data_IF_356936245255
#
_entry.id   IF_356936245255
#
_cell.length_a   1.000
_cell.length_b   1.000
_cell.length_c   1.000
_cell.angle_alpha   90.00
_cell.angle_beta   90.00
_cell.angle_gamma   90.00
#
_symmetry.space_group_name_H-M   'P 1'
#
loop_
_entity.id
_entity.type
_entity.pdbx_description
1 polymer ?
#
# COMPACT_ATOMS: atom_id res chain seq x y z
N UNK A 1 101.92 -6.65 19.66
CA UNK A 1 101.62 -5.58 20.38
C UNK A 1 99.92 -5.28 20.87
N UNK A 2 99.37 -5.17 22.08
CA UNK A 2 97.73 -5.64 22.52
C UNK A 2 96.90 -4.03 21.98
N UNK A 3 95.66 -4.95 21.58
CA UNK A 3 94.26 -4.34 21.30
C UNK A 3 94.28 -2.76 20.88
N UNK A 4 92.89 -2.00 20.45
CA UNK A 4 91.65 -2.45 21.25
C UNK A 4 90.71 -2.46 19.85
N UNK A 5 90.04 -3.29 19.96
CA UNK A 5 88.32 -2.81 19.30
C UNK A 5 88.15 -1.61 18.87
N UNK A 6 87.56 -1.03 18.59
CA UNK A 6 86.45 0.02 18.42
C UNK A 6 85.01 -0.75 18.24
N UNK A 7 83.98 -1.41 19.13
CA UNK A 7 82.49 -1.50 18.42
C UNK A 7 82.14 -0.03 18.02
N UNK A 8 81.73 0.05 16.85
CA UNK A 8 80.32 0.59 16.62
C UNK A 8 79.17 0.37 17.58
N UNK A 9 78.81 1.37 18.00
CA UNK A 9 77.88 1.15 19.09
C UNK A 9 76.79 0.62 18.15
N UNK A 10 75.44 -0.24 19.12
CA UNK A 10 74.20 -0.24 18.38
C UNK A 10 73.64 0.69 18.88
N UNK A 11 72.81 1.59 17.81
CA UNK A 11 72.45 2.55 18.24
C UNK A 11 70.26 1.86 17.95
N UNK A 12 70.17 1.82 19.24
CA UNK A 12 68.82 1.12 19.03
C UNK A 12 67.65 2.36 19.59
N UNK A 13 67.17 2.57 17.48
CA UNK A 13 66.59 3.68 17.71
C UNK A 13 65.34 2.72 16.50
N UNK A 14 64.85 2.15 16.98
CA UNK A 14 63.65 1.87 17.14
C UNK A 14 63.11 3.51 16.11
N UNK A 15 62.23 2.64 15.26
CA UNK A 15 60.56 3.25 14.73
C UNK A 15 60.30 4.96 15.87
N UNK A 16 61.07 5.54 16.10
CA UNK A 16 60.73 6.84 16.77
C UNK A 16 60.41 7.63 15.64
N UNK A 17 58.77 7.95 15.67
CA UNK A 17 58.44 8.50 14.83
C UNK A 17 58.98 10.21 15.25
N UNK A 18 59.78 11.06 14.55
CA UNK A 18 60.41 11.71 14.52
C UNK A 18 59.17 12.98 14.20
N UNK A 19 58.13 13.17 15.40
CA UNK A 19 56.94 13.81 15.86
C UNK A 19 56.91 15.11 15.52
N UNK A 20 58.67 16.40 15.80
CA UNK A 20 58.46 17.35 15.44
C UNK A 20 59.51 17.60 14.00
N UNK A 21 60.39 16.84 14.02
CA UNK A 21 60.41 16.58 12.28
C UNK A 21 59.19 16.74 11.18
N UNK A 22 58.29 16.06 11.35
CA UNK A 22 56.79 15.76 10.66
C UNK A 22 56.18 16.84 10.97
N UNK A 23 56.50 17.62 12.17
CA UNK A 23 55.81 19.18 12.19
C UNK A 23 56.21 20.06 11.51
N UNK A 24 57.95 20.01 11.76
CA UNK A 24 58.23 21.32 10.35
C UNK A 24 57.91 21.29 9.14
N UNK A 25 58.23 19.94 8.38
CA UNK A 25 57.44 19.73 7.24
C UNK A 25 56.26 20.13 6.93
N UNK A 26 55.07 19.59 7.82
CA UNK A 26 54.01 20.91 7.62
C UNK A 26 53.67 22.07 7.63
N UNK A 27 54.74 23.01 8.43
CA UNK A 27 54.76 24.49 8.58
C UNK A 27 55.32 24.80 7.58
N UNK A 28 56.63 24.23 6.85
CA UNK A 28 57.17 25.10 5.61
C UNK A 28 56.24 24.45 4.89
N UNK A 29 55.24 23.61 4.30
CA UNK A 29 54.34 23.71 3.10
C UNK A 29 53.10 24.06 3.43
N UNK A 30 52.84 24.79 4.50
CA UNK A 30 51.70 25.59 5.30
C UNK A 30 50.63 26.07 3.82
N UNK A 31 51.47 26.80 2.79
CA UNK A 31 50.57 27.19 1.81
C UNK A 31 50.05 26.17 0.90
N UNK A 32 51.31 25.43 0.79
CA UNK A 32 50.41 24.24 -0.32
C UNK A 32 49.39 23.34 0.46
N UNK A 33 49.25 22.98 1.44
CA UNK A 33 48.29 22.45 2.61
C UNK A 33 46.99 23.26 2.78
N UNK A 34 47.27 24.73 2.78
CA UNK A 34 46.15 25.71 2.73
C UNK A 34 45.50 25.94 1.47
N UNK A 35 46.04 25.98 0.25
CA UNK A 35 45.86 25.61 -1.00
C UNK A 35 44.70 24.53 -1.69
N UNK A 36 45.48 23.37 -0.97
CA UNK A 36 45.04 21.35 -0.98
C UNK A 36 43.92 22.09 -0.45
N UNK A 37 43.34 22.28 0.71
CA UNK A 37 42.52 22.18 1.10
C UNK A 37 41.25 23.71 1.00
N UNK A 38 41.97 24.79 0.58
CA UNK A 38 41.31 25.49 0.00
C UNK A 38 40.41 25.32 -1.39
N UNK A 39 41.25 24.66 -2.37
CA UNK A 39 41.02 24.03 -3.60
C UNK A 39 39.54 22.73 -3.22
N UNK A 40 39.85 21.80 -2.12
CA UNK A 40 38.87 20.69 -1.67
C UNK A 40 37.27 21.40 -1.20
N UNK A 41 37.67 22.98 -0.54
CA UNK A 41 36.59 23.47 0.26
C UNK A 41 35.86 24.07 -1.10
N UNK A 42 36.58 24.82 -2.27
CA UNK A 42 35.65 25.23 -2.82
C UNK A 42 35.31 24.32 -3.84
N UNK A 43 35.81 23.40 -3.99
CA UNK A 43 34.78 22.23 -4.87
C UNK A 43 33.90 21.47 -4.07
N UNK A 44 33.81 21.33 -2.86
CA UNK A 44 32.88 20.91 -1.75
C UNK A 44 31.58 21.86 -1.92
N UNK A 45 32.00 23.25 -1.70
CA UNK A 45 30.44 24.37 -1.98
C UNK A 45 30.56 23.93 -2.91
N UNK A 46 30.69 24.18 -4.14
CA UNK A 46 30.65 24.70 -5.15
C UNK A 46 29.14 22.83 -5.52
N UNK A 47 29.81 21.66 -5.55
CA UNK A 47 28.62 20.78 -5.56
C UNK A 47 27.98 20.87 -4.59
N UNK A 48 28.07 21.34 -3.18
CA UNK A 48 26.82 21.80 -2.32
C UNK A 48 25.20 23.00 -3.02
N UNK A 49 25.82 23.36 -3.37
CA UNK A 49 25.01 24.31 -4.18
C UNK A 49 24.54 24.13 -5.46
N UNK A 50 25.44 23.16 -6.17
CA UNK A 50 25.00 23.08 -7.45
C UNK A 50 24.19 21.44 -7.54
N UNK A 51 23.86 20.72 -6.45
CA UNK A 51 23.38 19.40 -6.54
C UNK A 51 22.10 19.64 -6.79
N UNK A 52 21.28 18.85 -7.23
CA UNK A 52 19.74 18.84 -7.17
C UNK A 52 19.75 18.43 -5.99
N UNK A 53 18.16 19.06 -4.66
CA UNK A 53 17.86 19.02 -3.77
C UNK A 53 16.97 17.82 -4.14
N UNK A 54 16.84 17.06 -3.07
CA UNK A 54 15.87 15.12 -3.31
C UNK A 54 15.18 15.55 -1.84
N UNK A 55 13.56 15.90 -2.37
CA UNK A 55 12.77 15.94 -1.28
C UNK A 55 12.03 15.49 -1.00
N UNK A 56 11.17 14.59 0.04
CA UNK A 56 10.22 13.88 0.58
C UNK A 56 8.89 13.86 0.37
N UNK A 57 7.74 13.56 0.10
CA UNK A 57 6.64 13.37 0.41
C UNK A 57 6.06 12.35 1.73
N UNK A 58 5.47 12.80 2.70
CA UNK A 58 4.95 12.15 3.06
C UNK A 58 3.57 12.08 3.33
N UNK A 59 3.16 10.86 3.54
CA UNK A 59 1.71 10.09 4.13
C UNK A 59 0.92 9.26 5.26
N UNK A 60 0.34 9.73 6.04
CA UNK A 60 -0.24 8.73 7.11
C UNK A 60 -1.65 8.52 6.96
N UNK A 61 -1.64 6.81 7.15
CA UNK A 61 -3.01 5.99 6.41
C UNK A 61 -3.22 5.04 8.45
N UNK A 62 -4.19 5.29 8.51
CA UNK A 62 -4.97 4.75 9.82
C UNK A 62 -5.47 3.47 9.12
N UNK A 63 -5.22 2.47 9.93
CA UNK A 63 -5.66 1.22 9.42
C UNK A 63 -6.49 1.08 11.08
N UNK A 64 -7.93 1.06 10.25
CA UNK A 64 -8.86 0.22 11.49
C UNK A 64 -8.82 -1.32 11.36
N UNK A 65 -8.75 -2.12 12.63
CA UNK A 65 -9.20 -3.65 12.55
C UNK A 65 -10.42 -3.71 12.72
N UNK A 66 -10.69 -4.56 11.38
CA UNK A 66 -12.56 -4.68 10.70
C UNK A 66 -13.17 -5.17 12.07
N UNK A 67 -13.68 -4.64 12.87
CA UNK A 67 -14.63 -4.73 13.89
C UNK A 67 -16.24 -5.64 13.24
N UNK A 68 -15.77 -6.35 12.75
CA UNK A 68 -16.84 -7.57 11.73
C UNK A 68 -17.22 -8.82 13.32
N UNK A 69 -18.09 -8.06 14.09
CA UNK A 69 -17.71 -8.56 15.75
C UNK A 69 -19.33 -8.93 15.50
N UNK A 70 -20.41 -9.19 14.67
CA UNK A 70 -21.60 -9.82 14.45
C UNK A 70 -21.41 -11.35 15.06
N UNK A 71 -20.28 -11.99 15.70
CA UNK A 71 -20.86 -13.47 15.71
C UNK A 71 -19.67 -14.04 16.66
N UNK A 72 -18.53 -13.15 17.09
CA UNK A 72 -17.81 -13.46 18.02
C UNK A 72 -16.60 -14.04 17.71
N UNK A 73 -15.40 -13.75 16.47
CA UNK A 73 -14.72 -14.17 15.87
C UNK A 73 -14.00 -14.16 16.44
N UNK A 74 -13.64 -12.62 16.81
CA UNK A 74 -12.00 -12.29 17.62
C UNK A 74 -11.95 -13.23 18.17
N UNK A 75 -12.38 -14.22 18.93
CA UNK A 75 -11.70 -14.78 20.13
C UNK A 75 -10.86 -16.24 19.65
N UNK A 76 -11.23 -16.64 18.49
CA UNK A 76 -10.57 -17.58 17.83
C UNK A 76 -9.69 -17.45 17.20
N UNK A 77 -9.40 -15.93 16.27
CA UNK A 77 -8.17 -15.76 15.79
C UNK A 77 -7.33 -15.04 16.51
N UNK A 78 -7.53 -14.45 17.69
CA UNK A 78 -6.30 -14.07 18.73
C UNK A 78 -5.50 -14.83 19.43
N UNK A 79 -6.60 -16.57 19.58
CA UNK A 79 -5.68 -17.72 20.44
C UNK A 79 -4.59 -18.02 19.00
N UNK A 80 -4.63 -17.81 17.68
CA UNK A 80 -3.52 -18.74 16.71
C UNK A 80 -2.80 -17.79 16.07
N UNK A 81 -2.39 -16.83 16.74
CA UNK A 81 -1.39 -15.52 16.52
C UNK A 81 -2.07 -15.00 15.56
N UNK A 82 -1.52 -13.56 15.86
CA UNK A 82 -1.94 -12.34 15.41
C UNK A 82 -0.94 -11.62 14.14
N UNK A 83 -0.83 -12.37 12.79
CA UNK A 83 -0.48 -11.29 11.89
C UNK A 83 -0.96 -9.81 11.96
N UNK A 84 -0.06 -9.16 12.11
CA UNK A 84 -0.63 -7.20 12.33
C UNK A 84 -1.54 -7.30 10.90
N UNK A 85 -2.37 -6.48 11.01
CA UNK A 85 -3.40 -6.32 9.96
C UNK A 85 -2.27 -5.25 8.94
N UNK A 86 -1.48 -4.39 9.72
CA UNK A 86 -0.84 -3.60 8.69
C UNK A 86 0.23 -4.26 7.93
N UNK A 87 0.63 -5.19 7.88
CA UNK A 87 1.64 -5.95 7.26
C UNK A 87 1.14 -6.35 5.70
N UNK A 88 -0.30 -6.57 6.20
CA UNK A 88 -1.27 -6.86 4.72
C UNK A 88 -1.22 -6.00 3.78
N UNK A 89 -1.69 -4.76 4.77
CA UNK A 89 -2.24 -3.64 4.17
C UNK A 89 -0.97 -2.69 3.62
N UNK A 90 0.15 -3.20 3.98
CA UNK A 90 1.27 -2.59 3.42
C UNK A 90 1.69 -3.36 1.89
N UNK A 91 1.49 -4.40 2.03
CA UNK A 91 1.46 -4.95 0.78
C UNK A 91 0.24 -4.59 -0.54
N UNK A 92 -0.73 -4.73 0.32
CA UNK A 92 -1.91 -3.99 -0.90
C UNK A 92 -1.50 -2.20 -1.53
N UNK A 93 -0.89 -1.75 -0.47
CA UNK A 93 -0.46 -0.51 -0.89
C UNK A 93 0.60 -0.41 -2.11
N UNK A 94 1.42 -1.36 -1.77
CA UNK A 94 2.67 -1.81 -2.75
C UNK A 94 2.29 -2.45 -3.78
N UNK A 95 0.95 -3.03 -4.15
CA UNK A 95 0.78 -4.05 -5.06
C UNK A 95 0.98 -3.47 -6.42
N UNK A 96 0.90 -4.19 -7.80
CA UNK A 96 0.84 -3.64 -9.04
C UNK A 96 -0.68 -3.00 -9.43
N UNK A 97 -1.31 -3.31 -8.62
CA UNK A 97 -3.23 -2.43 -8.78
C UNK A 97 -2.75 -0.91 -8.51
N UNK A 98 -2.59 -1.03 -7.49
CA UNK A 98 -2.70 0.77 -6.77
C UNK A 98 -1.45 1.34 -7.45
N UNK A 99 0.14 1.06 -7.41
CA UNK A 99 0.52 1.50 -8.02
C UNK A 99 0.69 1.84 -9.96
N UNK A 100 0.33 0.71 -10.37
CA UNK A 100 -0.23 0.42 -11.68
C UNK A 100 -1.25 2.00 -12.10
N UNK A 101 -2.02 1.73 -11.75
CA UNK A 101 -3.52 2.62 -11.57
C UNK A 101 -2.88 4.47 -11.20
N UNK A 102 -1.84 4.44 -10.38
CA UNK A 102 -1.42 5.82 -9.90
C UNK A 102 -0.07 6.45 -11.37
N UNK A 103 0.26 5.33 -12.05
CA UNK A 103 1.17 5.32 -12.99
C UNK A 103 0.83 5.95 -14.25
N UNK A 104 -0.72 4.91 -14.84
CA UNK A 104 -1.69 5.58 -15.69
C UNK A 104 -2.34 6.68 -15.32
N UNK A 105 -3.29 7.01 -14.09
CA UNK A 105 -3.38 8.54 -14.04
C UNK A 105 -3.00 9.45 -14.07
N UNK A 106 -1.41 9.44 -13.54
CA UNK A 106 -0.66 10.81 -13.47
C UNK A 106 0.21 10.91 -14.72
N UNK A 107 0.33 10.00 -15.66
CA UNK A 107 0.94 9.20 -16.52
C UNK A 107 2.65 9.50 -16.26
N UNK A 108 3.27 9.19 -15.02
CA UNK A 108 4.02 8.85 -14.31
C UNK A 108 4.95 7.72 -15.34
N UNK A 109 4.99 7.28 -16.63
CA UNK A 109 5.30 6.56 -17.90
C UNK A 109 6.39 7.65 -18.49
N UNK A 110 5.88 8.98 -18.34
CA UNK A 110 6.57 9.80 -19.27
C UNK A 110 7.13 11.58 -18.60
N UNK A 111 8.79 11.08 -19.07
CA UNK A 111 9.41 12.31 -18.00
C UNK A 111 9.96 12.93 -19.41
N UNK A 112 9.82 14.74 -18.69
CA UNK A 112 9.92 15.57 -19.61
C UNK A 112 11.25 16.81 -18.96
N UNK A 113 12.41 16.37 -19.56
CA UNK A 113 13.28 17.18 -18.83
C UNK A 113 13.90 18.57 -20.05
N UNK A 114 13.80 19.76 -19.44
CA UNK A 114 14.66 20.92 -20.46
C UNK A 114 15.89 20.36 -20.34
N UNK A 115 16.43 20.93 -21.66
CA UNK A 115 17.77 20.58 -21.97
C UNK A 115 18.66 21.73 -21.48
N UNK A 116 19.17 21.83 -19.98
CA UNK A 116 19.60 23.05 -19.65
C UNK A 116 21.40 22.88 -19.49
N UNK A 117 21.93 24.09 -19.51
CA UNK A 117 23.35 24.59 -19.90
C UNK A 117 24.12 23.38 -19.16
N UNK A 118 25.07 22.49 -19.32
CA UNK A 118 26.05 21.69 -18.62
C UNK A 118 26.91 22.65 -16.91
N UNK A 119 26.59 22.07 -16.16
CA UNK A 119 27.54 22.16 -14.73
C UNK A 119 26.19 22.94 -14.04
N UNK A 120 25.99 24.21 -14.76
CA UNK A 120 25.27 25.41 -13.96
C UNK A 120 23.87 25.36 -14.03
N UNK A 121 23.50 24.93 -15.32
CA UNK A 121 21.96 25.57 -16.01
C UNK A 121 21.00 25.01 -14.98
N UNK A 122 21.30 23.54 -14.33
CA UNK A 122 20.16 23.57 -13.28
C UNK A 122 20.26 24.35 -11.94
N UNK A 123 20.88 24.82 -11.66
CA UNK A 123 21.26 25.56 -10.51
C UNK A 123 20.52 26.67 -10.58
N UNK A 124 21.10 27.62 -11.87
CA UNK A 124 20.33 28.88 -12.95
C UNK A 124 18.62 28.55 -13.15
N UNK A 125 18.51 28.07 -13.69
CA UNK A 125 16.76 27.23 -13.97
C UNK A 125 16.13 26.98 -12.73
N UNK A 126 16.77 26.73 -11.66
CA UNK A 126 15.90 26.57 -10.10
C UNK A 126 15.98 28.18 -9.34
N UNK A 127 16.90 29.00 -9.69
CA UNK A 127 17.18 30.11 -9.08
C UNK A 127 16.47 31.22 -9.84
N UNK A 128 15.99 31.19 -10.74
CA UNK A 128 15.38 31.77 -11.75
C UNK A 128 13.70 32.28 -10.93
N UNK A 129 13.27 33.85 -10.95
CA UNK A 129 11.95 34.01 -9.97
C UNK A 129 11.40 34.67 -11.32
N UNK A 130 10.56 34.10 -11.91
CA UNK A 130 10.01 35.03 -12.77
C UNK A 130 9.34 36.15 -12.06
N UNK A 131 9.50 38.05 -12.98
CA UNK A 131 8.47 38.74 -12.47
C UNK A 131 6.96 38.75 -12.87
N UNK A 132 6.57 38.23 -13.42
CA UNK A 132 5.76 37.79 -13.58
C UNK A 132 5.33 36.55 -14.28
N UNK A 133 3.70 35.83 -14.23
CA UNK A 133 3.95 35.10 -13.95
C UNK A 133 4.03 34.24 -15.32
N UNK A 134 4.30 33.62 -15.91
CA UNK A 134 4.89 32.91 -17.04
C UNK A 134 5.83 33.58 -18.15
N UNK A 135 7.10 34.16 -17.50
CA UNK A 135 7.81 34.70 -17.67
C UNK A 135 8.89 33.44 -17.84
N UNK A 136 9.56 33.52 -18.75
CA UNK A 136 11.22 32.41 -19.54
C UNK A 136 12.13 33.21 -19.42
N UNK A 137 13.34 33.18 -18.67
CA UNK A 137 14.42 33.58 -18.74
C UNK A 137 15.04 33.44 -20.27
N UNK A 138 15.48 34.84 -20.21
CA UNK A 138 16.72 34.60 -22.31
C UNK A 138 17.33 33.48 -22.20
N UNK A 139 17.93 33.07 -23.24
CA UNK A 139 18.84 32.10 -23.70
C UNK A 139 20.33 32.48 -22.97
N UNK A 140 20.98 31.78 -22.68
CA UNK A 140 22.50 31.76 -22.04
C UNK A 140 23.35 31.91 -23.21
N UNK A 141 24.07 32.66 -23.00
CA UNK A 141 25.01 33.21 -24.06
C UNK A 141 24.61 33.11 -25.78
N UNK A 142 23.09 33.84 -25.96
CA UNK A 142 22.38 33.88 -27.15
C UNK A 142 22.03 32.31 -27.71
N UNK A 143 22.49 31.22 -26.92
CA UNK A 143 22.33 30.04 -27.55
C UNK A 143 21.37 29.17 -27.09
N UNK A 144 19.50 29.20 -28.29
CA UNK A 144 18.56 29.06 -27.34
C UNK A 144 18.27 27.32 -27.28
N UNK A 145 19.40 26.82 -27.48
CA UNK A 145 19.00 25.18 -27.12
C UNK A 145 18.96 25.19 -25.82
N UNK A 146 19.61 25.77 -25.08
CA UNK A 146 19.63 25.47 -23.59
C UNK A 146 18.60 26.31 -22.81
N UNK A 147 17.59 25.89 -21.79
CA UNK A 147 16.99 26.47 -21.07
C UNK A 147 17.85 27.18 -19.91
N UNK A 148 17.34 27.92 -19.78
CA UNK A 148 17.53 28.93 -18.69
C UNK A 148 17.19 28.98 -17.68
N UNK A 149 15.72 28.96 -17.50
CA UNK A 149 14.68 28.70 -16.32
C UNK A 149 13.26 29.64 -16.88
N UNK A 150 12.47 28.65 -16.21
CA UNK A 150 10.48 28.86 -16.38
C UNK A 150 10.08 28.43 -17.77
N UNK A 151 10.92 27.48 -18.31
CA UNK A 151 10.56 27.00 -19.51
C UNK A 151 9.49 25.83 -19.15
N UNK A 152 8.25 25.49 -19.84
CA UNK A 152 7.21 24.57 -19.16
C UNK A 152 6.83 23.78 -20.50
N UNK A 153 7.08 22.33 -20.31
CA UNK A 153 5.77 21.20 -21.43
C UNK A 153 5.35 20.66 -20.69
N UNK A 154 3.86 20.76 -21.06
CA UNK A 154 3.16 19.90 -20.57
C UNK A 154 2.03 18.59 -21.67
N UNK A 155 2.59 17.75 -21.75
CA UNK A 155 1.93 16.74 -22.85
C UNK A 155 0.10 16.07 -22.22
N UNK A 156 -0.28 16.36 -22.79
CA UNK A 156 -1.80 15.30 -22.55
C UNK A 156 -1.87 14.35 -22.94
N UNK A 157 -1.04 14.01 -24.12
CA UNK A 157 -1.04 12.54 -24.40
C UNK A 157 0.27 12.15 -25.26
N UNK A 158 0.90 11.44 -25.26
CA UNK A 158 2.14 10.50 -26.36
C UNK A 158 1.97 9.19 -26.30
N UNK A 159 1.43 8.69 -27.53
CA UNK A 159 1.51 7.55 -27.68
C UNK A 159 2.61 7.47 -28.66
N UNK A 160 3.59 6.23 -28.88
CA UNK A 160 4.76 6.01 -29.32
C UNK A 160 4.38 4.50 -29.60
N UNK A 161 4.82 3.87 -30.43
CA UNK A 161 4.97 2.83 -31.02
C UNK A 161 6.36 1.94 -29.76
N UNK A 162 6.24 0.57 -29.65
CA UNK A 162 6.99 -0.27 -28.65
C UNK A 162 8.68 -0.28 -28.94
N UNK A 163 8.74 0.45 -30.20
CA UNK A 163 10.74 0.24 -30.60
C UNK A 163 11.03 2.15 -29.99
N UNK A 164 10.08 2.74 -29.83
CA UNK A 164 9.89 4.45 -29.16
C UNK A 164 10.33 4.22 -27.95
N UNK A 165 9.53 3.14 -27.01
CA UNK A 165 9.42 3.70 -25.45
C UNK A 165 10.87 2.70 -24.85
N UNK A 166 11.35 3.82 -24.63
CA UNK A 166 12.40 4.04 -23.39
C UNK A 166 13.66 4.56 -23.86
N UNK A 167 13.40 5.39 -25.51
CA UNK A 167 14.72 5.99 -25.97
C UNK A 167 14.58 7.68 -25.78
N UNK A 168 15.59 8.13 -25.88
CA UNK A 168 15.83 9.58 -25.40
C UNK A 168 15.52 10.48 -26.88
N UNK A 169 13.60 10.53 -27.15
CA UNK A 169 13.31 11.70 -27.72
C UNK A 169 13.57 13.50 -27.28
N UNK A 170 13.52 13.81 -28.09
CA UNK A 170 13.80 15.54 -28.46
C UNK A 170 12.54 16.03 -28.69
N UNK A 171 12.31 16.92 -28.25
CA UNK A 171 11.09 17.84 -28.85
C UNK A 171 11.76 19.28 -28.71
N UNK A 172 11.88 20.26 -30.37
CA UNK A 172 12.08 21.50 -30.15
C UNK A 172 11.25 22.43 -30.57
N UNK A 173 11.23 23.53 -29.49
CA UNK A 173 10.86 24.73 -29.51
C UNK A 173 10.63 25.24 -30.89
N UNK A 174 9.91 25.67 -31.32
CA UNK A 174 9.97 26.82 -32.63
C UNK A 174 8.88 27.95 -32.43
N UNK A 175 8.72 28.98 -33.13
CA UNK A 175 8.25 29.93 -33.43
C UNK A 175 6.53 29.94 -33.64
N UNK A 176 5.96 30.73 -32.98
CA UNK A 176 4.42 30.84 -32.83
C UNK A 176 3.83 29.44 -32.65
N UNK A 177 4.28 29.19 -31.33
CA UNK A 177 3.60 28.02 -30.92
C UNK A 177 3.79 26.08 -31.65
N UNK A 178 5.03 26.66 -32.65
CA UNK A 178 4.85 25.36 -33.50
C UNK A 178 5.64 24.06 -32.90
N UNK A 179 6.02 23.06 -32.94
CA UNK A 179 6.99 22.51 -32.08
C UNK A 179 7.71 20.87 -33.30
N UNK A 180 8.36 20.72 -33.24
CA UNK A 180 8.75 19.32 -33.71
C UNK A 180 9.68 18.30 -32.78
N UNK A 181 9.10 17.10 -32.92
CA UNK A 181 9.77 15.70 -31.77
C UNK A 181 10.91 15.15 -33.09
N UNK A 182 11.61 14.96 -32.75
CA UNK A 182 13.21 14.27 -32.54
C UNK A 182 13.17 13.15 -32.50
N UNK A 183 13.90 12.26 -32.69
CA UNK A 183 14.18 9.95 -32.52
C UNK A 183 15.82 10.45 -32.29
N UNK A 184 16.63 9.72 -31.63
CA UNK A 184 17.65 9.68 -31.20
C UNK A 184 18.58 9.68 -32.44
N UNK A 185 18.32 9.27 -33.73
CA UNK A 185 18.90 9.45 -34.74
C UNK A 185 18.69 10.73 -35.68
N UNK A 186 18.14 11.64 -35.13
CA UNK A 186 18.11 13.27 -35.37
C UNK A 186 16.78 13.02 -36.42
N UNK A 187 15.94 12.19 -36.45
CA UNK A 187 14.57 11.86 -37.43
C UNK A 187 13.76 12.67 -36.88
N UNK A 188 12.88 13.47 -37.61
CA UNK A 188 11.68 14.16 -37.23
C UNK A 188 10.48 12.95 -37.59
N UNK A 189 9.69 13.09 -36.26
CA UNK A 189 8.95 11.76 -36.17
C UNK A 189 7.24 12.54 -36.11
N UNK A 190 7.44 13.55 -35.41
CA UNK A 190 6.05 14.89 -35.25
C UNK A 190 6.18 15.68 -35.65
N UNK A 191 5.60 16.53 -35.99
CA UNK A 191 5.34 18.01 -35.98
C UNK A 191 4.24 18.97 -36.17
N UNK A 192 3.83 19.77 -35.22
CA UNK A 192 2.69 20.66 -35.32
C UNK A 192 2.49 21.61 -34.45
N UNK A 193 1.45 21.96 -34.21
CA UNK A 193 1.24 23.27 -33.24
C UNK A 193 0.71 22.90 -31.91
N UNK A 194 0.48 23.50 -30.78
CA UNK A 194 0.16 23.43 -29.50
C UNK A 194 -1.37 23.57 -29.43
N UNK A 195 -2.27 22.51 -28.71
CA UNK A 195 -3.42 21.85 -28.88
C UNK A 195 -3.84 21.69 -29.48
N UNK A 196 -3.63 21.14 -30.89
CA UNK A 196 -3.74 20.67 -32.17
C UNK A 196 -3.02 18.96 -32.18
N UNK A 197 -3.74 18.07 -31.89
CA UNK A 197 -3.42 16.82 -32.24
C UNK A 197 -2.58 16.12 -33.55
N UNK A 198 -1.35 15.91 -33.40
CA UNK A 198 -0.40 15.11 -34.12
C UNK A 198 -0.74 13.49 -34.03
N UNK A 199 -1.27 13.11 -35.48
CA UNK A 199 -1.28 11.92 -35.70
C UNK A 199 -0.76 11.04 -36.74
N UNK A 200 0.88 10.24 -36.65
CA UNK A 200 1.27 9.31 -37.77
C UNK A 200 1.85 8.21 -37.49
N UNK A 201 2.29 7.72 -38.17
CA UNK A 201 2.95 6.73 -38.19
C UNK A 201 3.11 5.21 -36.75
N UNK A 202 1.86 5.47 -36.40
CA UNK A 202 1.60 4.99 -34.76
C UNK A 202 2.04 5.94 -33.47
N UNK A 203 2.80 7.02 -33.62
CA UNK A 203 2.67 8.39 -32.85
C UNK A 203 2.08 9.28 -32.91
N UNK A 204 0.81 9.29 -31.44
CA UNK A 204 0.05 10.56 -31.66
C UNK A 204 0.98 11.24 -30.17
N UNK A 205 0.72 12.39 -30.64
CA UNK A 205 1.22 13.75 -29.76
C UNK A 205 0.28 14.69 -29.66
N UNK A 206 0.08 15.02 -28.67
CA UNK A 206 -0.79 16.17 -28.17
C UNK A 206 -0.47 16.83 -26.91
N UNK A 207 0.36 18.34 -27.52
CA UNK A 207 0.93 19.43 -26.40
C UNK A 207 -0.18 20.29 -25.68
N UNK A 208 -0.07 20.29 -24.52
CA UNK A 208 -1.43 21.24 -23.88
C UNK A 208 -0.80 22.44 -23.61
N UNK A 209 0.53 22.60 -23.50
CA UNK A 209 1.15 23.85 -23.02
C UNK A 209 2.59 23.66 -23.36
N UNK A 210 3.04 24.80 -24.47
CA UNK A 210 4.44 24.70 -23.92
C UNK A 210 4.96 25.89 -23.75
N UNK A 211 5.99 26.62 -23.33
CA UNK A 211 6.33 27.91 -22.82
C UNK A 211 8.09 27.41 -23.00
N UNK A 212 8.53 28.01 -23.76
CA UNK A 212 10.06 27.89 -24.21
C UNK A 212 10.34 29.02 -25.02
N UNK A 213 11.66 28.99 -24.97
CA UNK A 213 12.09 30.56 -26.28
C UNK A 213 12.21 29.42 -27.39
N UNK A 214 12.18 30.13 -28.52
CA UNK A 214 12.22 28.90 -29.79
C UNK A 214 13.36 28.55 -30.09
N UNK A 215 13.68 27.27 -30.28
CA UNK A 215 15.27 26.45 -30.21
C UNK A 215 15.34 25.89 -29.30
N UNK A 216 14.47 25.92 -27.85
CA UNK A 216 14.81 25.30 -26.50
C UNK A 216 14.53 23.89 -27.00
N UNK A 217 15.14 22.91 -26.77
CA UNK A 217 15.57 21.62 -26.58
C UNK A 217 14.64 20.54 -25.11
N UNK A 218 13.79 19.99 -25.28
CA UNK A 218 13.24 19.16 -24.09
C UNK A 218 13.40 17.56 -24.55
N UNK A 219 14.35 16.61 -23.32
CA UNK A 219 14.43 15.58 -23.92
C UNK A 219 13.19 14.80 -22.94
N UNK A 220 12.50 13.85 -24.05
CA UNK A 220 11.14 13.07 -23.25
C UNK A 220 11.41 12.15 -23.67
N UNK A 221 11.34 10.93 -22.20
CA UNK A 221 11.17 9.99 -22.42
C UNK A 221 10.37 9.49 -21.63
N UNK A 222 9.80 7.95 -22.84
CA UNK A 222 8.56 7.37 -22.44
C UNK A 222 8.74 5.55 -22.13
N UNK A 223 9.33 5.47 -20.54
CA UNK A 223 9.40 4.08 -20.05
C UNK A 223 7.84 2.86 -20.35
N UNK A 224 8.52 2.35 -21.07
CA UNK A 224 7.17 1.00 -20.93
C UNK A 224 6.66 0.85 -19.34
N UNK A 225 5.43 0.80 -19.52
CA UNK A 225 4.46 0.40 -18.43
C UNK A 225 4.98 -0.58 -17.00
N UNK A 226 5.50 -1.29 -17.36
CA UNK A 226 6.07 -2.30 -15.97
C UNK A 226 7.15 -1.78 -15.67
N UNK A 227 8.34 -1.00 -16.61
CA UNK A 227 9.22 -0.45 -15.98
C UNK A 227 9.29 0.81 -15.06
N UNK A 228 8.18 1.61 -15.33
CA UNK A 228 7.49 2.52 -14.39
C UNK A 228 6.78 2.01 -13.27
N UNK A 229 6.06 1.10 -13.44
CA UNK A 229 5.42 0.73 -12.34
C UNK A 229 6.66 -0.33 -10.98
N UNK A 230 7.09 -0.90 -11.76
CA UNK A 230 8.81 -1.26 -11.01
C UNK A 230 9.54 0.36 -10.28
N UNK A 231 9.59 0.90 -11.06
CA UNK A 231 10.39 2.06 -11.01
C UNK A 231 9.97 2.82 -9.35
N UNK A 232 8.40 3.12 -9.61
CA UNK A 232 7.46 3.62 -8.25
C UNK A 232 6.97 2.69 -7.20
N UNK A 233 7.07 1.51 -7.07
CA UNK A 233 7.41 0.41 -6.16
C UNK A 233 8.62 0.15 -5.83
N UNK A 234 9.93 0.54 -6.03
CA UNK A 234 11.11 0.11 -5.35
C UNK A 234 11.06 1.98 -4.75
N UNK A 235 10.70 3.08 -5.84
CA UNK A 235 10.89 4.74 -4.72
C UNK A 235 9.74 4.61 -3.21
N UNK A 236 8.44 3.73 -3.59
CA UNK A 236 7.97 3.93 -2.20
C UNK A 236 8.04 3.16 -1.41
N UNK A 237 8.35 4.04 -0.07
CA UNK A 237 8.70 3.15 1.18
C UNK A 237 7.54 3.31 1.91
N UNK A 238 6.86 2.37 2.63
CA UNK A 238 5.75 1.98 3.04
C UNK A 238 6.31 1.10 4.62
N UNK A 239 5.93 1.95 5.21
CA UNK A 239 6.34 1.42 6.76
C UNK A 239 5.44 1.35 7.74
N UNK A 240 4.88 0.15 8.75
CA UNK A 240 4.43 0.47 10.02
C UNK A 240 5.11 1.35 11.35
N UNK A 241 4.30 2.25 11.57
CA UNK A 241 4.71 3.36 12.70
C UNK A 241 4.72 2.96 13.89
N UNK A 242 5.76 2.01 14.44
CA UNK A 242 5.36 0.82 15.62
C UNK A 242 4.70 -0.27 15.79
N UNK A 243 5.43 -1.06 16.22
CA UNK A 243 4.84 -2.36 16.52
C UNK A 243 3.46 -2.52 16.41
N UNK A 244 2.35 -3.40 15.61
CA UNK A 244 1.01 -2.97 15.90
C UNK A 244 -0.22 -1.95 16.26
N UNK A 245 0.66 -0.92 15.57
CA UNK A 245 0.16 0.90 15.37
C UNK A 245 -0.94 0.43 14.82
N UNK A 246 -1.10 0.18 13.70
CA UNK A 246 -1.62 0.37 12.74
C UNK A 246 -2.15 1.56 11.91
N UNK A 247 -0.98 2.27 12.02
CA UNK A 247 -0.69 3.38 11.51
C UNK A 247 0.13 3.14 10.38
N UNK A 248 0.15 3.51 9.31
CA UNK A 248 0.79 3.36 8.10
C UNK A 248 1.43 4.62 7.81
N UNK A 249 2.83 4.40 7.88
CA UNK A 249 3.29 5.55 7.40
C UNK A 249 4.01 5.64 5.81
N UNK A 250 3.81 6.76 4.25
CA UNK A 250 4.39 6.44 3.41
C UNK A 250 5.39 7.58 3.04
N UNK A 251 5.88 6.92 2.30
CA UNK A 251 7.16 7.94 1.65
C UNK A 251 7.73 7.87 0.39
N UNK A 252 7.85 9.21 -0.42
CA UNK A 252 8.66 8.96 -1.65
C UNK A 252 9.11 10.13 -1.98
N UNK A 253 10.41 9.98 -2.35
CA UNK A 253 11.84 10.38 -2.52
C UNK A 253 11.39 11.52 -4.35
N UNK A 254 11.67 12.38 -4.29
CA UNK A 254 11.69 13.34 -5.45
C UNK A 254 12.29 14.42 -5.93
N UNK A 255 13.13 14.82 -6.64
CA UNK A 255 13.48 16.16 -7.31
C UNK A 255 13.05 17.26 -7.55
N UNK A 256 11.41 16.50 -7.72
CA UNK A 256 10.23 17.39 -8.34
C UNK A 256 9.69 17.32 -6.74
N UNK A 257 8.96 17.86 -5.87
CA UNK A 257 8.03 17.88 -5.10
C UNK A 257 7.18 17.83 -4.77
N UNK A 258 6.53 19.01 -6.09
CA UNK A 258 5.01 18.28 -6.92
C UNK A 258 4.18 17.75 -7.15
N UNK A 259 5.68 16.74 -7.41
CA UNK A 259 5.11 15.33 -7.93
C UNK A 259 4.98 14.33 -6.83
N UNK A 260 6.00 14.37 -5.79
CA UNK A 260 5.86 13.21 -4.98
C UNK A 260 4.68 13.28 -4.13
N UNK A 261 3.87 14.87 -3.63
CA UNK A 261 2.91 15.12 -3.03
C UNK A 261 2.06 14.47 -3.80
N UNK A 262 1.76 14.93 -5.57
CA UNK A 262 0.61 14.45 -6.30
C UNK A 262 0.57 12.47 -6.50
N UNK A 263 1.75 12.29 -6.48
CA UNK A 263 2.01 10.32 -6.46
C UNK A 263 1.22 10.00 -5.42
N UNK A 264 1.87 10.88 -4.50
CA UNK A 264 1.51 10.07 -2.51
C UNK A 264 0.25 10.04 -2.70
N UNK A 265 -0.60 11.31 -2.82
CA UNK A 265 -1.93 11.36 -2.35
C UNK A 265 -2.59 10.57 -3.38
N UNK A 266 -2.06 10.40 -4.95
CA UNK A 266 -2.98 9.34 -5.78
C UNK A 266 -3.11 7.92 -5.04
N UNK A 267 -2.16 7.47 -4.57
CA UNK A 267 -1.38 5.95 -3.86
C UNK A 267 -2.53 5.98 -3.23
N UNK A 268 -2.71 7.42 -1.88
CA UNK A 268 -3.50 7.27 -0.74
C UNK A 268 -4.98 6.85 -0.67
N UNK A 269 -5.52 7.83 -1.82
CA UNK A 269 -6.61 7.88 -1.81
C UNK A 269 -7.09 6.78 -3.10
N UNK A 270 -6.88 5.69 -3.76
CA UNK A 270 -6.62 4.53 -4.38
C UNK A 270 -6.74 3.52 -3.59
N UNK A 271 -5.67 3.61 -2.80
CA UNK A 271 -5.88 2.46 -1.31
C UNK A 271 -7.45 3.00 -0.39
N UNK A 272 -7.83 3.45 -0.50
CA UNK A 272 -8.84 3.91 0.34
C UNK A 272 -10.07 3.82 -0.35
N UNK A 273 -10.08 4.09 -1.62
CA UNK A 273 -11.04 3.89 -2.34
C UNK A 273 -11.26 2.14 -2.34
N UNK A 274 -10.00 1.68 -2.71
CA UNK A 274 -10.27 0.50 -3.32
C UNK A 274 -10.49 -0.73 -1.76
N UNK A 275 -10.47 -0.18 -0.65
CA UNK A 275 -10.66 -0.62 0.97
C UNK A 275 -12.16 -0.48 1.22
N UNK A 276 -12.95 0.87 1.31
CA UNK A 276 -13.80 1.03 0.76
C UNK A 276 -14.63 0.18 -0.23
N UNK A 277 -14.48 0.14 -1.48
CA UNK A 277 -15.11 -0.33 -2.26
C UNK A 277 -15.09 -2.03 -1.61
N UNK A 278 -14.06 -2.63 -1.51
CA UNK A 278 -14.12 -4.10 -0.48
C UNK A 278 -14.79 -4.37 0.38
N UNK A 279 -14.97 -3.56 1.72
CA UNK A 279 -15.53 -3.86 2.58
C UNK A 279 -17.34 -3.52 2.22
N UNK A 280 -17.67 -2.84 1.43
CA UNK A 280 -18.94 -2.68 1.11
C UNK A 280 -19.39 -3.67 0.00
N UNK A 281 -18.59 -4.14 -0.63
CA UNK A 281 -19.04 -5.58 -1.36
C UNK A 281 -18.95 -6.69 -0.73
N UNK A 282 -18.06 -6.86 0.79
CA UNK A 282 -18.49 -8.14 1.67
C UNK A 282 -19.76 -7.39 2.37
N UNK A 283 -19.67 -6.33 2.98
CA UNK A 283 -21.09 -6.04 3.46
C UNK A 283 -22.43 -6.49 2.71
N UNK A 284 -22.68 -6.51 1.72
CA UNK A 284 -23.82 -6.59 0.56
C UNK A 284 -24.07 -7.92 0.50
N UNK A 285 -22.92 -8.83 0.51
CA UNK A 285 -22.66 -10.39 0.89
C UNK A 285 -22.98 -10.83 1.74
N UNK A 286 -23.00 -10.74 2.83
CA UNK A 286 -23.43 -10.71 3.89
C UNK A 286 -24.99 -10.59 4.70
N UNK A 287 -25.50 -9.37 3.79
CA UNK A 287 -26.86 -9.14 4.05
C UNK A 287 -27.68 -10.06 3.32
N UNK A 288 -27.05 -9.98 2.03
CA UNK A 288 -27.46 -11.50 0.69
C UNK A 288 -27.67 -12.79 1.68
N UNK A 289 -26.89 -12.92 2.22
CA UNK A 289 -26.74 -13.97 2.87
C UNK A 289 -27.66 -14.33 4.21
N UNK A 290 -27.62 -13.26 4.63
CA UNK A 290 -28.50 -13.42 5.96
C UNK A 290 -30.36 -12.98 5.49
N UNK A 291 -30.47 -12.19 4.41
CA UNK A 291 -31.88 -12.04 3.53
C UNK A 291 -32.41 -13.79 3.06
N UNK A 292 -31.65 -14.63 2.47
CA UNK A 292 -31.69 -15.64 1.92
C UNK A 292 -32.18 -16.14 3.38
N UNK A 293 -31.46 -16.39 4.25
CA UNK A 293 -31.73 -17.68 5.71
C UNK A 293 -32.85 -16.98 6.48
N UNK A 294 -32.85 -16.01 6.82
CA UNK A 294 -33.81 -15.69 7.77
C UNK A 294 -35.40 -15.89 7.50
N UNK A 295 -36.12 -15.79 6.17
CA UNK A 295 -37.16 -16.00 6.34
C UNK A 295 -37.28 -18.07 6.35
N UNK A 296 -36.30 -18.58 6.16
CA UNK A 296 -36.32 -20.50 6.62
C UNK A 296 -36.46 -20.26 7.79
N UNK A 297 -35.45 -19.56 8.42
CA UNK A 297 -35.82 -20.16 9.82
C UNK A 297 -36.91 -19.25 10.70
N UNK A 298 -37.40 -18.20 10.02
CA UNK A 298 -38.61 -17.88 10.54
C UNK A 298 -39.82 -18.99 10.65
N UNK A 299 -39.92 -19.33 8.97
CA UNK A 299 -40.54 -20.47 8.67
C UNK A 299 -40.79 -21.45 9.82
N UNK A 300 -39.77 -22.24 10.09
CA UNK A 300 -39.09 -23.65 10.63
C UNK A 300 -39.62 -23.00 12.43
N UNK A 301 -39.52 -21.73 13.04
CA UNK A 301 -39.91 -21.18 14.03
C UNK A 301 -41.32 -21.57 14.27
N UNK A 302 -42.16 -20.81 13.22
CA UNK A 302 -43.45 -20.55 12.94
C UNK A 302 -44.26 -22.42 13.62
N UNK A 303 -43.59 -23.45 12.54
CA UNK A 303 -43.77 -24.47 12.35
C UNK A 303 -43.90 -25.09 14.08
N UNK A 304 -42.66 -24.89 14.29
CA UNK A 304 -42.13 -25.11 15.79
C UNK A 304 -43.20 -24.61 17.00
N UNK A 305 -43.50 -23.63 17.18
CA UNK A 305 -44.34 -22.92 17.67
C UNK A 305 -45.67 -23.35 17.57
N UNK A 306 -46.54 -23.66 16.06
CA UNK A 306 -47.64 -24.30 15.89
C UNK A 306 -47.85 -25.83 16.40
N UNK A 307 -46.64 -26.86 16.44
CA UNK A 307 -46.52 -27.53 17.05
C UNK A 307 -46.67 -27.67 18.49
N UNK A 308 -46.23 -27.15 18.97
CA UNK A 308 -45.77 -26.93 20.96
C UNK A 308 -47.38 -26.51 21.30
N UNK A 309 -47.84 -25.33 20.54
CA UNK A 309 -49.52 -25.15 20.90
C UNK A 309 -50.61 -26.12 21.19
N UNK A 310 -50.15 -27.13 19.74
CA UNK A 310 -51.31 -27.99 19.87
C UNK A 310 -51.10 -29.15 20.47
N UNK A 311 -49.91 -29.46 20.91
CA UNK A 311 -49.36 -30.64 21.87
C UNK A 311 -50.05 -30.08 23.25
N UNK A 312 -50.03 -28.54 23.42
CA UNK A 312 -50.10 -27.79 24.94
C UNK A 312 -51.83 -28.00 24.85
N UNK A 313 -52.08 -27.83 23.72
CA UNK A 313 -53.39 -27.82 24.43
C UNK A 313 -54.37 -29.40 24.36
N UNK A 314 -54.17 -30.09 23.71
CA UNK A 314 -53.99 -31.87 23.54
C UNK A 314 -53.80 -32.30 24.93
N UNK A 315 -52.81 -32.19 25.21
CA UNK A 315 -52.56 -32.38 26.91
C UNK A 315 -53.14 -31.72 28.44
N UNK A 316 -53.55 -30.67 28.11
CA UNK A 316 -54.18 -29.77 29.16
C UNK A 316 -53.64 -29.86 30.84
N UNK A 317 -52.27 -30.72 30.84
CA UNK A 317 -52.06 -30.11 32.15
C UNK A 317 -50.25 -31.41 32.86
N UNK A 318 -49.71 -30.78 31.99
CA UNK A 318 -48.00 -31.67 31.82
C UNK A 318 -47.28 -30.24 32.66
N UNK A 319 -46.76 -30.42 33.51
CA UNK A 319 -45.55 -30.08 34.19
C UNK A 319 -44.46 -30.43 34.03
N UNK A 320 -43.46 -29.92 33.62
CA UNK A 320 -42.33 -30.32 33.72
C UNK A 320 -41.23 -30.12 34.70
N UNK A 321 -40.62 -31.58 35.20
CA UNK A 321 -40.46 -32.11 36.08
C UNK A 321 -38.93 -30.92 36.62
N UNK A 322 -38.34 -30.65 37.59
CA UNK A 322 -37.69 -29.86 37.83
C UNK A 322 -36.32 -30.24 37.00
N UNK A 323 -36.12 -31.52 37.09
CA UNK A 323 -34.79 -32.31 36.32
C UNK A 323 -35.12 -32.12 34.74
N UNK A 324 -36.36 -32.42 33.88
CA UNK A 324 -36.62 -32.56 32.69
C UNK A 324 -36.46 -30.81 32.55
N UNK A 325 -37.07 -29.80 33.14
CA UNK A 325 -36.44 -28.30 32.77
C UNK A 325 -34.89 -28.58 32.74
N UNK A 326 -34.15 -28.79 33.71
CA UNK A 326 -32.58 -28.37 33.74
C UNK A 326 -32.07 -29.63 32.51
N UNK A 327 -32.87 -30.53 31.88
CA UNK A 327 -31.86 -31.07 30.66
C UNK A 327 -32.55 -30.41 29.81
N UNK A 328 -34.10 -29.99 29.62
CA UNK A 328 -34.10 -28.79 28.30
C UNK A 328 -33.03 -27.58 28.76
N UNK A 329 -32.80 -27.37 29.27
CA UNK A 329 -32.13 -25.98 29.38
C UNK A 329 -30.83 -26.14 28.87
N UNK A 330 -30.24 -27.16 28.87
CA UNK A 330 -28.67 -27.74 28.96
C UNK A 330 -29.07 -28.35 26.83
N UNK A 331 -29.90 -28.92 26.90
CA UNK A 331 -30.34 -29.40 25.53
C UNK A 331 -30.04 -27.89 24.36
N UNK A 332 -30.86 -27.00 24.80
CA UNK A 332 -31.33 -25.78 23.91
C UNK A 332 -29.72 -24.97 24.31
N UNK A 333 -28.84 -24.88 25.62
CA UNK A 333 -27.92 -24.52 25.29
C UNK A 333 -26.86 -24.84 24.50
N UNK A 334 -26.61 -26.38 24.28
CA UNK A 334 -25.90 -26.89 23.28
C UNK A 334 -26.29 -26.93 21.69
N UNK A 335 -27.71 -27.07 21.78
CA UNK A 335 -28.26 -26.71 20.26
C UNK A 335 -28.12 -25.35 19.58
N UNK A 336 -27.73 -24.50 20.35
CA UNK A 336 -27.95 -23.26 19.98
C UNK A 336 -26.63 -22.94 19.85
N UNK A 337 -25.18 -23.36 20.51
CA UNK A 337 -23.76 -23.52 20.34
C UNK A 337 -23.59 -24.14 18.75
N UNK A 338 -24.16 -25.14 18.56
CA UNK A 338 -23.96 -25.73 17.32
C UNK A 338 -24.54 -25.32 16.14
N UNK A 339 -25.52 -24.46 16.17
CA UNK A 339 -26.09 -24.02 15.54
C UNK A 339 -25.27 -22.79 14.69
N UNK A 340 -24.84 -22.12 16.32
CA UNK A 340 -23.87 -20.90 15.93
C UNK A 340 -22.45 -21.69 15.60
N UNK A 341 -21.94 -22.28 15.59
CA UNK A 341 -20.34 -23.04 15.32
C UNK A 341 -21.20 -23.63 13.99
N UNK A 342 -22.25 -23.87 12.89
CA UNK A 342 -22.74 -24.52 12.20
C UNK A 342 -22.70 -23.08 11.38
N UNK A 343 -23.31 -21.66 11.71
CA UNK A 343 -23.39 -20.62 11.14
C UNK A 343 -21.85 -20.15 10.76
N UNK A 344 -20.94 -20.55 11.80
CA UNK A 344 -19.59 -19.93 11.49
C UNK A 344 -18.73 -20.99 10.65
N UNK A 345 -19.22 -22.22 10.34
CA UNK A 345 -18.68 -23.09 9.68
C UNK A 345 -18.96 -22.61 8.07
N UNK A 346 -20.20 -22.09 8.09
CA UNK A 346 -20.33 -21.91 6.53
C UNK A 346 -19.74 -20.36 5.79
N UNK A 347 -19.29 -19.56 6.91
CA UNK A 347 -18.32 -18.75 6.40
C UNK A 347 -17.49 -19.17 6.75
N UNK A 348 -16.63 -20.22 7.36
CA UNK A 348 -15.64 -20.57 7.00
C UNK A 348 -14.96 -21.25 5.60
N UNK A 349 -15.64 -21.97 5.13
CA UNK A 349 -16.02 -22.87 4.03
C UNK A 349 -15.54 -22.06 3.01
N UNK A 350 -16.56 -20.48 3.05
CA UNK A 350 -16.22 -19.80 1.74
C UNK A 350 -14.64 -18.77 2.21
N UNK A 351 -13.84 -18.90 3.13
CA UNK A 351 -12.92 -18.01 3.15
C UNK A 351 -11.26 -18.68 3.14
N UNK A 352 -11.43 -20.22 3.95
CA UNK A 352 -10.70 -21.38 3.97
C UNK A 352 -11.01 -22.13 3.42
N UNK A 353 -9.59 -23.70 3.50
CA UNK A 353 -9.92 -24.72 3.28
C UNK A 353 -10.06 -25.62 3.77
N UNK A 354 -10.93 -26.61 4.10
CA UNK A 354 -10.37 -27.98 5.36
C UNK A 354 -9.76 -28.32 6.21
N UNK A 355 -8.17 -28.06 5.36
CA UNK A 355 -6.90 -28.48 6.03
C UNK A 355 -6.66 -27.02 7.04
N UNK A 356 -6.86 -25.75 7.11
CA UNK A 356 -6.60 -24.56 8.00
C UNK A 356 -6.73 -24.93 9.47
N UNK A 357 -6.25 -24.77 10.17
CA UNK A 357 -5.95 -24.88 11.53
C UNK A 357 -7.24 -24.53 12.24
N UNK A 358 -7.62 -23.37 11.88
CA UNK A 358 -9.22 -22.80 12.39
C UNK A 358 -9.99 -23.50 11.78
N UNK A 359 -10.39 -24.12 10.71
CA UNK A 359 -11.20 -24.47 10.05
C UNK A 359 -11.26 -26.23 10.91
N UNK A 360 -9.94 -26.64 11.38
CA UNK A 360 -9.77 -28.25 12.32
C UNK A 360 -10.37 -27.86 13.59
N UNK A 361 -10.12 -26.59 14.41
CA UNK A 361 -10.64 -26.32 15.78
C UNK A 361 -11.95 -26.22 15.44
N UNK A 362 -12.58 -25.96 15.01
CA UNK A 362 -14.00 -25.17 14.82
C UNK A 362 -14.95 -27.16 14.57
N UNK A 363 -14.37 -27.78 13.34
CA UNK A 363 -14.64 -28.82 13.60
C UNK A 363 -14.78 -30.26 14.64
N UNK A 364 -13.32 -29.70 15.63
CA UNK A 364 -12.94 -30.20 16.75
C UNK A 364 -14.19 -30.00 17.91
N UNK A 365 -14.21 -29.02 17.43
CA UNK A 365 -15.31 -28.10 18.75
C UNK A 365 -16.83 -28.40 18.10
N UNK A 366 -17.41 -28.61 17.33
CA UNK A 366 -18.43 -29.25 16.56
C UNK A 366 -18.69 -30.66 17.46
N UNK A 367 -17.53 -31.60 16.34
CA UNK A 367 -17.70 -32.75 17.17
C UNK A 367 -17.37 -33.09 18.79
N UNK A 368 -16.95 -32.38 19.37
CA UNK A 368 -17.36 -32.20 21.04
C UNK A 368 -18.88 -31.94 21.55
N UNK A 369 -18.92 -30.89 20.86
CA UNK A 369 -21.07 -30.54 21.14
C UNK A 369 -21.35 -31.73 20.32
N UNK A 370 -21.77 -31.92 19.59
CA UNK A 370 -22.07 -33.60 18.47
C UNK A 370 -22.30 -34.47 19.97
N UNK A 371 -21.01 -35.01 20.28
CA UNK A 371 -21.14 -36.08 21.62
C UNK A 371 -21.73 -35.58 22.62
N UNK A 372 -21.35 -34.40 23.24
CA UNK A 372 -22.83 -33.84 24.63
C UNK A 372 -23.66 -33.78 24.31
N UNK A 373 -23.97 -33.77 22.74
CA UNK A 373 -25.49 -33.77 22.37
C UNK A 373 -26.20 -35.15 22.01
N UNK A 374 -25.38 -35.89 21.62
CA UNK A 374 -25.90 -37.75 22.12
C UNK A 374 -26.19 -38.14 23.49
N UNK A 375 -25.11 -37.62 23.90
CA UNK A 375 -24.81 -37.87 25.58
C UNK A 375 -26.35 -37.82 26.50
N UNK A 376 -27.09 -36.46 25.76
CA UNK A 376 -28.09 -35.56 26.59
C UNK A 376 -29.27 -36.29 25.81
N UNK A 377 -29.09 -36.97 24.98
CA UNK A 377 -30.45 -37.32 23.76
C UNK A 377 -30.61 -39.06 24.30
N UNK A 378 -29.56 -39.94 24.55
CA UNK A 378 -29.61 -40.78 25.83
C UNK A 378 -30.50 -40.86 27.05
N UNK A 379 -30.42 -39.79 27.99
CA UNK A 379 -30.54 -39.18 28.99
C UNK A 379 -32.49 -38.85 28.21
N UNK A 380 -32.54 -37.88 27.44
CA UNK A 380 -34.22 -37.84 27.14
C UNK A 380 -34.96 -38.85 27.18
N UNK A 381 -34.29 -39.95 26.60
CA UNK A 381 -35.12 -41.45 26.29
C UNK A 381 -35.74 -42.12 26.96
N UNK A 382 -34.70 -41.59 28.30
CA UNK A 382 -35.13 -42.75 29.66
C UNK A 382 -36.45 -41.80 30.32
N UNK A 383 -37.22 -40.31 29.98
CA UNK A 383 -37.98 -39.69 30.08
C UNK A 383 -39.36 -40.42 29.51
N UNK A 384 -41.03 -40.40 30.53
CA UNK A 384 -42.00 -40.58 30.11
C UNK A 384 -41.99 -40.30 28.40
N UNK A 385 -42.73 -40.34 27.23
CA UNK A 385 -43.34 -40.31 26.10
C UNK A 385 -43.88 -38.50 25.45
N UNK A 386 -44.42 -38.68 26.69
CA UNK A 386 -45.16 -37.50 26.92
C UNK A 386 -44.34 -36.32 27.15
N UNK A 387 -43.23 -36.23 28.26
CA UNK A 387 -42.07 -35.30 28.12
C UNK A 387 -41.21 -35.33 27.60
N UNK A 388 -40.79 -36.57 26.76
CA UNK A 388 -40.08 -36.28 25.35
C UNK A 388 -40.64 -35.18 24.51
N UNK A 389 -41.84 -35.70 24.11
CA UNK A 389 -42.12 -34.64 22.91
C UNK A 389 -42.17 -33.48 23.63
N UNK A 390 -42.91 -32.94 24.55
CA UNK A 390 -42.88 -31.81 25.29
C UNK A 390 -41.36 -30.78 24.88
N UNK A 391 -40.38 -31.69 25.64
CA UNK A 391 -39.47 -31.07 25.62
C UNK A 391 -38.40 -31.44 24.15
N UNK A 392 -38.85 -31.92 23.23
CA UNK A 392 -38.59 -31.51 21.85
C UNK A 392 -39.11 -30.54 21.21
N UNK A 393 -40.30 -30.19 21.48
CA UNK A 393 -41.06 -28.84 21.07
C UNK A 393 -40.74 -27.96 21.47
N UNK A 394 -40.51 -27.87 22.50
CA UNK A 394 -39.95 -26.41 23.83
C UNK A 394 -38.71 -26.11 23.35
N UNK A 395 -37.73 -27.31 22.66
CA UNK A 395 -36.29 -26.90 22.55
C UNK A 395 -36.33 -26.40 20.88
N UNK A 396 -37.31 -26.70 20.06
CA UNK A 396 -37.01 -26.53 18.75
C UNK A 396 -37.77 -24.70 18.54
N UNK A 397 -38.61 -24.34 19.55
CA UNK A 397 -39.25 -23.09 19.72
C UNK A 397 -37.99 -22.42 20.68
N UNK A 398 -37.59 -22.75 21.36
CA UNK A 398 -36.11 -21.93 22.27
C UNK A 398 -35.17 -21.99 21.54
N UNK A 399 -34.44 -22.63 20.68
CA UNK A 399 -33.38 -22.88 19.64
C UNK A 399 -33.96 -21.73 18.53
N UNK A 400 -34.84 -21.76 17.92
CA UNK A 400 -35.46 -20.76 16.72
C UNK A 400 -35.29 -19.06 17.46
N UNK A 401 -35.64 -19.49 18.43
CA UNK A 401 -35.62 -17.92 19.18
C UNK A 401 -34.40 -17.67 19.94
N UNK A 402 -33.68 -18.46 20.09
CA UNK A 402 -32.37 -18.11 20.21
C UNK A 402 -31.56 -17.52 18.74
N UNK A 403 -31.95 -17.81 17.73
CA UNK A 403 -31.28 -17.91 16.43
C UNK A 403 -31.55 -16.80 16.00
N UNK A 404 -32.79 -16.26 16.14
CA UNK A 404 -34.30 -15.28 15.55
C UNK A 404 -33.74 -13.86 15.85
N UNK A 405 -33.54 -13.55 17.69
CA UNK A 405 -33.27 -12.63 18.39
C UNK A 405 -32.01 -12.26 18.62
N UNK A 406 -31.68 -10.72 18.14
CA UNK A 406 -30.07 -10.43 18.32
C UNK A 406 -30.00 -10.01 19.92
N UNK A 407 -28.82 -10.71 20.41
CA UNK A 407 -28.70 -11.05 21.73
C UNK A 407 -28.27 -9.35 22.38
N UNK A 408 -28.52 -8.74 21.53
CA UNK A 408 -27.95 -6.81 22.15
C UNK A 408 -29.11 -5.70 22.64
N UNK A 409 -30.37 -6.90 23.09
CA UNK A 409 -31.01 -6.09 24.22
C UNK A 409 -31.39 -6.72 25.23
N UNK A 410 -30.54 -6.92 26.44
CA UNK A 410 -30.84 -7.37 27.83
C UNK A 410 -29.56 -6.35 28.34
#
# INVERSE_FOLDING_TARGET
MYSPQNASPDSPHRDEIDVLGMLGTLIDHKWLIAGITGTCMLIGAAYAILAAPVFQANALIQVEPKKNDMLGFSDVSSLLGKESPAVTEIELIKSRTIIGKTVDTLALDITITPQHFPLIGGFLARRYMPEHKGDIAPPLFGVSRYSAGGEQLELSSLKLPTALLGTSLVLVAGEAQAYALFDEDDRQIAAGHVGEPFAANGVEVLVKELRANPGAHFKIVRKPRLDAVADYQDLLTVIERGKESGIISLSLESTRPALAIRTLNEISNLYVKQNVDRTSAEAAQSLSFLNDQLPQVRRDLEKAENALNRFQTRSKSIDISLEAKAMLDQVVALDTGISELKLQQAELDRKFTPQHPAYRALIAKLAELNAKQAQMTKRVEGLPSTQQELLSLTRDVQVGNCLTVPRSWT
#
